data_IF_978019421625
#
_entry.id   IF_978019421625
#
_cell.length_a   1.000
_cell.length_b   1.000
_cell.length_c   1.000
_cell.angle_alpha   90.00
_cell.angle_beta   90.00
_cell.angle_gamma   90.00
#
_symmetry.space_group_name_H-M   'P 1'
#
loop_
_entity.id
_entity.type
_entity.pdbx_description
1 polymer ?
2 polymer ?
3 polymer ?
4 non-polymer ?
#
# COMPACT_ATOMS: atom_id res chain seq x y z
N UNK A 1 -25.20 6.21 26.23
CA UNK A 1 -24.93 5.02 25.42
C UNK A 1 -23.81 5.29 24.43
N UNK A 2 -22.57 5.10 24.86
CA UNK A 2 -21.42 5.30 23.99
C UNK A 2 -21.19 4.05 23.14
N UNK A 3 -21.62 4.11 21.89
CA UNK A 3 -21.66 2.94 21.02
C UNK A 3 -20.25 2.56 20.54
N UNK A 4 -20.06 1.27 20.29
CA UNK A 4 -18.77 0.78 19.82
C UNK A 4 -18.53 1.24 18.39
N UNK A 5 -17.26 1.40 18.00
CA UNK A 5 -16.93 1.93 16.68
C UNK A 5 -16.82 0.86 15.60
N UNK A 6 -17.93 0.19 15.30
CA UNK A 6 -17.95 -0.68 14.13
C UNK A 6 -17.91 0.09 12.84
N UNK A 7 -18.15 1.40 12.88
CA UNK A 7 -18.19 2.19 11.65
C UNK A 7 -16.91 2.06 10.84
N UNK A 8 -15.80 2.56 11.38
CA UNK A 8 -14.55 2.51 10.63
C UNK A 8 -13.98 1.10 10.56
N UNK A 9 -14.57 0.14 11.26
CA UNK A 9 -14.14 -1.24 11.11
C UNK A 9 -14.75 -1.88 9.88
N UNK A 10 -16.03 -1.58 9.60
CA UNK A 10 -16.67 -2.16 8.42
C UNK A 10 -16.68 -1.21 7.23
N UNK A 11 -16.73 0.09 7.47
CA UNK A 11 -16.90 1.07 6.41
C UNK A 11 -15.60 1.74 6.01
N UNK A 12 -14.46 1.21 6.43
CA UNK A 12 -13.18 1.81 6.07
C UNK A 12 -12.96 1.75 4.57
N UNK A 13 -12.28 2.76 4.04
CA UNK A 13 -12.00 2.79 2.61
C UNK A 13 -11.08 1.65 2.20
N UNK A 14 -10.04 1.39 3.00
CA UNK A 14 -9.01 0.42 2.65
C UNK A 14 -8.93 -0.66 3.70
N UNK A 15 -8.81 -1.91 3.26
CA UNK A 15 -8.45 -3.02 4.13
C UNK A 15 -7.08 -3.54 3.76
N UNK A 16 -6.37 -4.04 4.76
CA UNK A 16 -5.05 -4.59 4.55
C UNK A 16 -5.14 -5.94 3.85
N UNK A 17 -4.04 -6.32 3.22
CA UNK A 17 -3.99 -7.62 2.56
C UNK A 17 -4.05 -8.74 3.58
N UNK A 18 -4.44 -9.93 3.11
CA UNK A 18 -4.80 -11.00 4.02
C UNK A 18 -3.63 -11.48 4.87
N UNK A 19 -2.41 -11.40 4.34
CA UNK A 19 -1.27 -11.90 5.10
C UNK A 19 -0.87 -10.97 6.24
N UNK A 20 -1.44 -9.78 6.32
CA UNK A 20 -1.18 -8.85 7.42
C UNK A 20 -2.49 -8.28 7.92
N UNK A 21 -3.45 -9.17 8.16
CA UNK A 21 -4.79 -8.79 8.59
C UNK A 21 -4.78 -7.83 9.77
N UNK A 22 -5.63 -6.81 9.68
CA UNK A 22 -5.76 -5.83 10.76
C UNK A 22 -6.38 -6.47 12.00
N UNK A 23 -5.84 -6.12 13.17
CA UNK A 23 -6.42 -6.52 14.45
C UNK A 23 -6.71 -5.28 15.27
N UNK A 24 -7.98 -4.87 15.32
CA UNK A 24 -8.42 -3.71 16.09
C UNK A 24 -9.17 -4.20 17.32
N UNK A 25 -8.79 -3.69 18.48
CA UNK A 25 -9.46 -4.08 19.72
C UNK A 25 -10.76 -3.29 19.89
N UNK A 26 -11.75 -3.95 20.48
CA UNK A 26 -13.00 -3.31 20.88
C UNK A 26 -13.22 -3.64 22.34
N UNK A 27 -13.34 -2.61 23.16
CA UNK A 27 -13.60 -2.76 24.58
C UNK A 27 -14.10 -1.44 25.12
N UNK A 28 -14.70 -1.49 26.31
CA UNK A 28 -15.20 -0.31 27.02
C UNK A 28 -16.19 0.49 26.16
N UNK A 29 -17.12 -0.24 25.55
CA UNK A 29 -18.20 0.38 24.81
C UNK A 29 -19.34 -0.61 24.70
N UNK A 30 -20.51 -0.09 24.37
CA UNK A 30 -21.68 -0.93 24.12
C UNK A 30 -21.81 -1.15 22.62
N UNK A 31 -21.99 -2.41 22.23
CA UNK A 31 -22.01 -2.79 20.83
C UNK A 31 -23.42 -3.22 20.44
N UNK A 32 -23.95 -2.60 19.39
CA UNK A 32 -25.28 -2.88 18.86
C UNK A 32 -25.17 -3.76 17.63
N UNK A 33 -25.05 -5.07 17.85
CA UNK A 33 -24.85 -5.98 16.74
C UNK A 33 -26.07 -6.10 15.85
N UNK A 34 -27.23 -5.63 16.29
CA UNK A 34 -28.46 -5.84 15.54
C UNK A 34 -28.38 -5.19 14.17
N UNK A 35 -27.88 -3.95 14.11
CA UNK A 35 -27.78 -3.27 12.82
C UNK A 35 -26.86 -4.03 11.89
N UNK A 36 -25.83 -4.69 12.43
CA UNK A 36 -25.01 -5.56 11.60
C UNK A 36 -25.81 -6.74 11.10
N UNK A 37 -26.49 -7.44 12.01
CA UNK A 37 -27.26 -8.60 11.61
C UNK A 37 -28.40 -8.21 10.68
N UNK A 38 -29.04 -7.08 10.94
CA UNK A 38 -30.15 -6.62 10.13
C UNK A 38 -29.70 -5.79 8.94
N UNK A 39 -28.39 -5.69 8.69
CA UNK A 39 -27.92 -4.90 7.57
C UNK A 39 -28.40 -5.47 6.23
N UNK A 40 -28.47 -6.78 6.11
CA UNK A 40 -28.95 -7.48 4.92
C UNK A 40 -28.11 -7.19 3.68
N UNK A 41 -26.98 -6.53 3.83
CA UNK A 41 -26.06 -6.27 2.72
C UNK A 41 -24.79 -7.10 2.81
N UNK A 42 -24.79 -8.17 3.60
CA UNK A 42 -23.63 -9.00 3.83
C UNK A 42 -23.80 -10.31 3.09
N UNK A 43 -22.87 -10.65 2.21
CA UNK A 43 -22.98 -11.88 1.45
C UNK A 43 -22.94 -13.09 2.37
N UNK A 44 -22.06 -13.08 3.36
CA UNK A 44 -21.94 -14.20 4.28
C UNK A 44 -21.85 -13.69 5.70
N UNK A 45 -22.58 -14.36 6.60
CA UNK A 45 -22.58 -14.00 8.01
C UNK A 45 -22.73 -15.30 8.78
N UNK A 46 -21.61 -15.90 9.15
CA UNK A 46 -21.61 -17.23 9.74
C UNK A 46 -21.13 -17.12 11.17
N UNK A 47 -21.90 -17.69 12.11
CA UNK A 47 -21.55 -17.59 13.51
C UNK A 47 -21.31 -18.94 14.15
N UNK A 48 -20.27 -18.99 14.98
CA UNK A 48 -19.78 -20.22 15.58
C UNK A 48 -19.72 -20.13 17.11
N UNK A 49 -20.25 -19.05 17.68
CA UNK A 49 -20.34 -18.93 19.12
C UNK A 49 -21.76 -19.24 19.56
N UNK A 50 -22.55 -18.20 19.80
CA UNK A 50 -23.97 -18.37 19.99
C UNK A 50 -24.66 -17.91 18.70
N UNK A 51 -25.97 -18.17 18.61
CA UNK A 51 -26.71 -17.74 17.43
C UNK A 51 -26.69 -16.22 17.33
N UNK A 52 -26.67 -15.69 16.11
CA UNK A 52 -26.55 -14.23 15.96
C UNK A 52 -27.65 -13.45 16.63
N UNK A 53 -28.87 -14.00 16.68
CA UNK A 53 -29.97 -13.28 17.33
C UNK A 53 -29.72 -13.10 18.81
N UNK A 54 -29.20 -14.13 19.48
CA UNK A 54 -29.08 -14.08 20.92
C UNK A 54 -27.93 -13.20 21.38
N UNK A 55 -26.83 -13.14 20.62
CA UNK A 55 -25.60 -12.54 21.12
C UNK A 55 -25.78 -11.08 21.51
N UNK A 56 -26.79 -10.40 20.98
CA UNK A 56 -27.07 -9.05 21.43
C UNK A 56 -27.40 -9.00 22.91
N UNK A 57 -27.81 -10.12 23.49
CA UNK A 57 -28.06 -10.23 24.92
C UNK A 57 -26.86 -10.77 25.68
N UNK A 58 -25.78 -11.12 24.99
CA UNK A 58 -24.61 -11.72 25.60
C UNK A 58 -23.50 -10.68 25.66
N UNK A 59 -22.80 -10.64 26.79
CA UNK A 59 -21.78 -9.64 27.04
C UNK A 59 -20.41 -10.29 27.21
N UNK A 60 -19.38 -9.60 26.72
CA UNK A 60 -18.02 -10.13 26.68
C UNK A 60 -17.08 -9.12 27.32
N UNK A 61 -15.79 -9.47 27.37
CA UNK A 61 -14.79 -8.54 27.84
C UNK A 61 -13.83 -8.05 26.78
N UNK A 62 -13.68 -8.75 25.66
CA UNK A 62 -12.93 -8.17 24.55
C UNK A 62 -13.51 -8.65 23.24
N UNK A 63 -13.53 -7.77 22.25
CA UNK A 63 -13.96 -8.11 20.91
C UNK A 63 -12.84 -7.70 19.97
N UNK A 64 -12.06 -8.66 19.51
CA UNK A 64 -11.07 -8.35 18.48
C UNK A 64 -11.75 -8.38 17.13
N UNK A 65 -11.48 -7.37 16.30
CA UNK A 65 -11.99 -7.32 14.94
C UNK A 65 -10.79 -7.42 14.00
N UNK A 66 -10.70 -8.51 13.26
CA UNK A 66 -9.61 -8.75 12.33
C UNK A 66 -10.17 -8.64 10.92
N UNK A 67 -9.64 -7.70 10.15
CA UNK A 67 -10.17 -7.42 8.84
C UNK A 67 -9.14 -7.70 7.76
N UNK A 68 -9.62 -8.09 6.58
CA UNK A 68 -8.75 -8.32 5.44
C UNK A 68 -9.60 -8.44 4.17
N UNK A 69 -8.96 -8.83 3.07
CA UNK A 69 -9.61 -8.98 1.78
C UNK A 69 -9.12 -10.25 1.13
N UNK A 70 -10.04 -11.08 0.64
CA UNK A 70 -9.70 -12.39 0.09
C UNK A 70 -10.49 -12.59 -1.20
N UNK A 71 -10.33 -13.77 -1.79
CA UNK A 71 -11.11 -14.19 -2.94
C UNK A 71 -12.36 -14.93 -2.48
N UNK A 72 -13.38 -14.93 -3.34
CA UNK A 72 -14.62 -15.61 -3.00
C UNK A 72 -14.42 -17.09 -2.75
N UNK A 73 -13.50 -17.71 -3.49
CA UNK A 73 -13.27 -19.14 -3.36
C UNK A 73 -12.81 -19.51 -1.95
N UNK A 74 -11.92 -18.71 -1.38
CA UNK A 74 -11.30 -19.05 -0.10
C UNK A 74 -12.17 -18.67 1.08
N UNK A 75 -13.35 -18.09 0.86
CA UNK A 75 -14.16 -17.58 1.96
C UNK A 75 -14.48 -18.69 2.95
N UNK A 76 -14.74 -19.90 2.43
CA UNK A 76 -15.08 -21.02 3.31
C UNK A 76 -13.95 -21.34 4.28
N UNK A 77 -12.70 -21.05 3.90
CA UNK A 77 -11.57 -21.45 4.73
C UNK A 77 -11.58 -20.79 6.10
N UNK A 78 -12.19 -19.61 6.22
CA UNK A 78 -12.21 -18.92 7.50
C UNK A 78 -13.32 -19.52 8.34
N UNK A 79 -12.98 -20.56 9.07
CA UNK A 79 -13.91 -21.26 9.93
C UNK A 79 -13.08 -22.16 10.85
N UNK A 80 -13.52 -22.40 12.07
CA UNK A 80 -12.71 -23.21 12.99
C UNK A 80 -12.44 -24.58 12.41
N UNK A 81 -11.22 -25.07 12.62
CA UNK A 81 -10.86 -26.39 12.14
C UNK A 81 -10.95 -26.57 10.65
N UNK A 82 -10.40 -25.63 9.89
CA UNK A 82 -10.38 -25.72 8.44
C UNK A 82 -8.95 -25.80 7.92
N UNK A 83 -8.80 -26.31 6.71
CA UNK A 83 -7.48 -26.49 6.11
C UNK A 83 -7.48 -25.92 4.70
N UNK A 84 -6.30 -25.50 4.26
CA UNK A 84 -6.14 -24.84 2.99
C UNK A 84 -5.02 -23.83 3.08
N UNK A 85 -4.70 -23.23 1.92
CA UNK A 85 -3.58 -22.31 1.87
C UNK A 85 -3.81 -21.11 2.79
N UNK A 86 -5.03 -20.56 2.78
CA UNK A 86 -5.32 -19.44 3.66
C UNK A 86 -5.34 -19.89 5.11
N UNK A 87 -5.88 -21.08 5.36
CA UNK A 87 -6.04 -21.54 6.73
C UNK A 87 -4.80 -22.20 7.29
N UNK A 88 -3.67 -22.14 6.61
CA UNK A 88 -2.42 -22.56 7.23
C UNK A 88 -1.28 -21.59 7.02
N UNK A 89 -1.30 -20.80 5.95
CA UNK A 89 -0.20 -19.89 5.66
C UNK A 89 -0.52 -18.44 5.98
N UNK A 90 -1.79 -18.05 6.00
CA UNK A 90 -2.15 -16.64 6.12
C UNK A 90 -2.95 -16.34 7.38
N UNK A 91 -4.05 -17.04 7.61
CA UNK A 91 -4.92 -16.74 8.75
C UNK A 91 -5.82 -17.94 9.00
N UNK A 92 -5.77 -18.47 10.21
CA UNK A 92 -6.65 -19.59 10.54
C UNK A 92 -7.20 -19.43 11.94
N UNK A 93 -8.44 -19.84 12.12
CA UNK A 93 -9.14 -19.73 13.38
C UNK A 93 -8.83 -20.94 14.26
N UNK A 94 -8.77 -20.77 15.57
CA UNK A 94 -8.75 -21.92 16.47
C UNK A 94 -10.06 -22.67 16.41
N UNK A 95 -10.00 -23.96 16.75
CA UNK A 95 -11.20 -24.79 16.70
C UNK A 95 -12.27 -24.27 17.67
N UNK A 96 -11.87 -23.83 18.85
CA UNK A 96 -12.81 -23.38 19.87
C UNK A 96 -13.12 -21.90 19.70
N UNK A 97 -13.03 -21.42 18.46
CA UNK A 97 -13.27 -20.01 18.16
C UNK A 97 -14.61 -19.54 18.69
N UNK A 98 -14.59 -18.46 19.47
CA UNK A 98 -15.75 -17.91 20.15
C UNK A 98 -16.05 -16.54 19.56
N UNK A 99 -16.80 -16.54 18.46
CA UNK A 99 -17.03 -15.33 17.70
C UNK A 99 -17.58 -15.72 16.34
N UNK A 100 -17.61 -14.74 15.44
CA UNK A 100 -18.11 -15.09 14.11
C UNK A 100 -17.74 -14.07 13.06
N UNK A 101 -18.08 -14.42 11.82
CA UNK A 101 -17.41 -13.92 10.63
C UNK A 101 -18.43 -13.27 9.71
N UNK A 102 -18.09 -12.06 9.25
CA UNK A 102 -18.87 -11.33 8.26
C UNK A 102 -18.03 -11.23 7.00
N UNK A 103 -18.71 -11.18 5.85
CA UNK A 103 -17.98 -11.01 4.60
C UNK A 103 -18.95 -10.51 3.54
N UNK A 104 -18.45 -9.69 2.64
CA UNK A 104 -19.29 -9.22 1.55
C UNK A 104 -18.46 -8.92 0.31
N UNK A 105 -19.09 -9.10 -0.85
CA UNK A 105 -18.43 -8.85 -2.12
C UNK A 105 -18.16 -7.37 -2.29
N UNK A 106 -17.01 -7.05 -2.90
CA UNK A 106 -16.63 -5.65 -3.06
C UNK A 106 -15.98 -5.40 -4.43
N UNK A 107 -16.41 -6.12 -5.46
CA UNK A 107 -15.79 -5.98 -6.77
C UNK A 107 -15.88 -4.56 -7.29
N UNK A 108 -16.90 -3.81 -6.87
CA UNK A 108 -17.03 -2.43 -7.30
C UNK A 108 -15.88 -1.56 -6.78
N UNK A 109 -15.16 -2.01 -5.76
CA UNK A 109 -14.16 -1.21 -5.10
C UNK A 109 -12.74 -1.73 -5.27
N UNK A 110 -12.51 -3.00 -4.97
CA UNK A 110 -11.14 -3.50 -4.80
C UNK A 110 -10.62 -4.27 -6.00
N UNK A 111 -11.04 -3.93 -7.21
CA UNK A 111 -10.52 -4.58 -8.40
C UNK A 111 -10.24 -3.54 -9.47
N UNK A 112 -9.27 -3.85 -10.33
CA UNK A 112 -8.84 -2.94 -11.39
C UNK A 112 -9.03 -3.58 -12.75
N UNK A 113 -9.31 -2.72 -13.73
CA UNK A 113 -9.49 -3.18 -15.10
C UNK A 113 -8.23 -3.88 -15.58
N UNK A 114 -7.06 -3.33 -15.27
CA UNK A 114 -5.84 -4.03 -15.52
C UNK A 114 -5.49 -5.08 -14.50
N UNK A 115 -6.33 -5.23 -13.48
CA UNK A 115 -6.05 -6.17 -12.41
C UNK A 115 -5.40 -5.51 -11.21
N UNK A 116 -5.95 -5.74 -10.02
CA UNK A 116 -5.40 -5.12 -8.84
C UNK A 116 -4.06 -5.75 -8.49
N UNK A 117 -3.19 -4.98 -7.85
CA UNK A 117 -1.82 -5.37 -7.55
C UNK A 117 -1.47 -5.20 -6.08
N UNK A 118 -2.39 -4.65 -5.29
CA UNK A 118 -2.06 -4.30 -3.92
C UNK A 118 -2.24 -5.47 -2.96
N UNK A 119 -3.29 -6.26 -3.15
CA UNK A 119 -3.58 -7.31 -2.19
C UNK A 119 -2.72 -8.54 -2.43
N UNK A 120 -2.13 -9.06 -1.36
CA UNK A 120 -1.11 -10.09 -1.44
C UNK A 120 -1.41 -11.19 -0.43
N UNK A 121 -1.04 -12.41 -0.78
CA UNK A 121 -1.23 -13.53 0.13
C UNK A 121 0.01 -14.38 0.17
N UNK A 122 0.24 -15.01 1.32
CA UNK A 122 1.50 -15.73 1.57
C UNK A 122 1.40 -17.10 0.90
N UNK A 123 2.12 -17.26 -0.22
CA UNK A 123 1.97 -18.46 -1.03
C UNK A 123 2.61 -19.67 -0.36
N UNK A 124 3.82 -19.52 0.17
CA UNK A 124 4.54 -20.62 0.77
C UNK A 124 4.96 -20.25 2.19
N UNK A 125 5.02 -21.25 3.05
CA UNK A 125 5.57 -21.09 4.39
C UNK A 125 6.11 -22.44 4.83
N UNK A 126 7.24 -22.41 5.53
CA UNK A 126 7.92 -23.66 5.87
C UNK A 126 7.21 -24.41 6.99
N UNK A 127 6.15 -23.84 7.57
CA UNK A 127 5.39 -24.49 8.62
C UNK A 127 3.98 -23.93 8.65
N UNK A 128 3.10 -24.62 9.38
CA UNK A 128 1.76 -24.13 9.57
C UNK A 128 1.74 -22.99 10.58
N UNK A 129 0.55 -22.43 10.80
CA UNK A 129 0.39 -21.30 11.70
C UNK A 129 -0.25 -21.72 13.00
N UNK A 130 0.14 -21.05 14.08
CA UNK A 130 -0.54 -21.16 15.35
C UNK A 130 -1.85 -20.40 15.28
N UNK A 131 -2.79 -20.65 16.20
CA UNK A 131 -4.04 -19.89 16.19
C UNK A 131 -3.79 -18.39 16.31
N UNK A 132 -4.50 -17.62 15.50
CA UNK A 132 -4.41 -16.16 15.52
C UNK A 132 -2.98 -15.69 15.37
N UNK A 133 -2.25 -16.27 14.42
CA UNK A 133 -0.86 -15.94 14.20
C UNK A 133 -0.71 -14.96 13.05
N UNK A 134 0.24 -14.04 13.20
CA UNK A 134 0.45 -12.95 12.26
C UNK A 134 1.93 -12.90 11.92
N UNK A 135 2.28 -13.36 10.72
CA UNK A 135 3.66 -13.36 10.26
C UNK A 135 3.77 -12.52 9.00
N UNK A 136 4.70 -11.57 9.01
CA UNK A 136 4.87 -10.64 7.89
C UNK A 136 6.26 -10.70 7.30
N UNK A 137 7.23 -11.35 7.94
CA UNK A 137 8.56 -11.46 7.37
C UNK A 137 8.48 -12.23 6.06
N UNK A 138 9.26 -11.78 5.08
CA UNK A 138 9.16 -12.29 3.70
C UNK A 138 10.52 -12.73 3.17
N UNK A 139 11.24 -13.52 3.96
CA UNK A 139 12.45 -14.13 3.45
C UNK A 139 12.11 -15.07 2.31
N UNK A 140 13.06 -15.23 1.38
CA UNK A 140 12.80 -16.04 0.19
C UNK A 140 12.57 -17.48 0.60
N UNK A 141 11.66 -18.15 -0.11
CA UNK A 141 11.27 -19.51 0.22
C UNK A 141 12.17 -20.52 -0.46
N UNK A 142 12.74 -21.44 0.32
CA UNK A 142 13.62 -22.48 -0.19
C UNK A 142 12.77 -23.71 -0.47
N UNK A 143 12.35 -23.88 -1.73
CA UNK A 143 11.58 -25.04 -2.12
C UNK A 143 12.44 -26.18 -2.62
N UNK A 144 13.76 -26.00 -2.66
CA UNK A 144 14.66 -27.03 -3.17
C UNK A 144 15.76 -27.33 -2.18
N UNK A 145 16.68 -28.19 -2.61
CA UNK A 145 17.78 -28.59 -1.74
C UNK A 145 18.70 -27.43 -1.43
N UNK A 146 19.01 -26.60 -2.43
CA UNK A 146 19.98 -25.54 -2.26
C UNK A 146 19.45 -24.46 -1.33
N UNK A 147 20.32 -23.79 -0.58
CA UNK A 147 19.90 -22.60 0.15
C UNK A 147 19.83 -21.41 -0.80
N UNK A 148 18.72 -20.69 -0.75
CA UNK A 148 18.52 -19.58 -1.68
C UNK A 148 19.49 -18.43 -1.43
N UNK A 149 20.12 -18.39 -0.26
CA UNK A 149 21.17 -17.42 0.05
C UNK A 149 20.69 -15.99 -0.10
N UNK A 150 19.41 -15.75 0.16
CA UNK A 150 18.86 -14.41 0.09
C UNK A 150 18.67 -13.86 -1.31
N UNK A 151 18.60 -14.73 -2.32
CA UNK A 151 18.34 -14.30 -3.69
C UNK A 151 17.43 -15.32 -4.35
N UNK A 152 16.52 -14.84 -5.19
CA UNK A 152 15.61 -15.71 -5.89
C UNK A 152 16.37 -16.55 -6.92
N UNK A 153 15.71 -17.59 -7.41
CA UNK A 153 16.32 -18.45 -8.41
C UNK A 153 15.52 -19.69 -8.72
N UNK A 154 16.19 -20.72 -9.25
CA UNK A 154 15.54 -21.97 -9.60
C UNK A 154 14.93 -22.59 -8.35
N UNK A 155 13.61 -22.69 -8.33
CA UNK A 155 12.83 -23.20 -7.20
C UNK A 155 12.96 -22.35 -5.95
N UNK A 156 13.52 -21.14 -6.07
CA UNK A 156 13.41 -20.13 -5.03
C UNK A 156 12.29 -19.18 -5.41
N UNK A 157 11.45 -18.84 -4.45
CA UNK A 157 10.24 -18.08 -4.72
C UNK A 157 10.06 -17.00 -3.67
N UNK A 158 9.46 -15.89 -4.10
CA UNK A 158 9.06 -14.86 -3.16
C UNK A 158 7.77 -15.28 -2.47
N UNK A 159 7.73 -15.35 -1.15
CA UNK A 159 6.63 -16.06 -0.50
C UNK A 159 5.29 -15.37 -0.57
N UNK A 160 5.17 -14.29 -1.32
CA UNK A 160 3.91 -13.57 -1.48
C UNK A 160 3.49 -13.55 -2.93
N UNK A 161 2.19 -13.61 -3.17
CA UNK A 161 1.63 -13.60 -4.50
C UNK A 161 0.47 -12.63 -4.55
N UNK A 162 0.25 -12.05 -5.73
CA UNK A 162 -0.73 -10.98 -5.90
C UNK A 162 -1.97 -11.50 -6.62
N UNK A 163 -3.13 -11.30 -5.99
CA UNK A 163 -4.38 -11.62 -6.67
C UNK A 163 -4.60 -10.67 -7.84
N UNK A 164 -5.07 -11.23 -8.95
CA UNK A 164 -5.41 -10.41 -10.09
C UNK A 164 -6.86 -9.98 -10.08
N UNK A 165 -7.23 -9.11 -9.14
CA UNK A 165 -8.62 -8.70 -9.02
C UNK A 165 -9.01 -7.86 -10.23
N UNK A 166 -9.80 -8.45 -11.13
CA UNK A 166 -10.33 -7.75 -12.28
C UNK A 166 -11.84 -7.71 -12.21
N UNK A 167 -12.47 -6.59 -12.57
CA UNK A 167 -13.90 -6.44 -12.33
C UNK A 167 -14.76 -7.48 -13.04
N UNK A 168 -14.34 -7.94 -14.20
CA UNK A 168 -15.14 -8.88 -14.98
C UNK A 168 -14.88 -10.33 -14.60
N UNK A 169 -14.07 -10.58 -13.58
CA UNK A 169 -13.79 -11.95 -13.18
C UNK A 169 -15.04 -12.61 -12.61
N UNK A 170 -15.00 -13.93 -12.54
CA UNK A 170 -16.12 -14.68 -12.00
C UNK A 170 -16.28 -14.47 -10.51
N UNK A 171 -17.46 -14.83 -10.02
CA UNK A 171 -17.77 -14.66 -8.60
C UNK A 171 -16.76 -15.41 -7.74
N UNK A 172 -16.30 -16.58 -8.21
CA UNK A 172 -15.28 -17.30 -7.48
C UNK A 172 -13.98 -16.52 -7.34
N UNK A 173 -13.70 -15.64 -8.29
CA UNK A 173 -12.46 -14.87 -8.28
C UNK A 173 -12.68 -13.40 -7.96
N UNK A 174 -13.80 -13.05 -7.35
CA UNK A 174 -14.05 -11.67 -7.00
C UNK A 174 -13.50 -11.32 -5.63
N UNK A 175 -13.19 -10.05 -5.39
CA UNK A 175 -12.66 -9.65 -4.07
C UNK A 175 -13.78 -9.49 -3.05
N UNK A 176 -13.61 -10.18 -1.92
CA UNK A 176 -14.56 -10.12 -0.82
C UNK A 176 -13.87 -9.56 0.40
N UNK A 177 -14.44 -8.50 0.97
CA UNK A 177 -13.93 -7.93 2.21
C UNK A 177 -14.47 -8.72 3.37
N UNK A 178 -13.59 -9.10 4.30
CA UNK A 178 -13.91 -10.03 5.36
C UNK A 178 -13.56 -9.42 6.70
N UNK A 179 -14.46 -9.59 7.67
CA UNK A 179 -14.24 -9.18 9.05
C UNK A 179 -14.47 -10.40 9.94
N UNK A 180 -13.66 -10.54 10.97
CA UNK A 180 -13.76 -11.66 11.90
C UNK A 180 -13.80 -11.08 13.30
N UNK A 181 -14.87 -11.34 14.03
CA UNK A 181 -15.00 -10.86 15.39
C UNK A 181 -14.76 -12.02 16.34
N UNK A 182 -13.75 -11.89 17.20
CA UNK A 182 -13.52 -12.85 18.26
C UNK A 182 -13.97 -12.23 19.57
N UNK A 183 -14.96 -12.86 20.20
CA UNK A 183 -15.50 -12.42 21.48
C UNK A 183 -14.88 -13.29 22.56
N UNK A 184 -13.98 -12.73 23.38
CA UNK A 184 -13.37 -13.54 24.41
C UNK A 184 -13.76 -13.00 25.78
N UNK A 185 -13.99 -13.94 26.70
CA UNK A 185 -14.26 -13.68 28.10
C UNK A 185 -13.03 -14.06 28.92
N UNK A 186 -12.40 -13.06 29.52
CA UNK A 186 -11.30 -13.23 30.45
C UNK A 186 -11.79 -12.92 31.85
N UNK A 187 -11.00 -13.27 32.85
CA UNK A 187 -11.39 -13.00 34.22
C UNK A 187 -11.27 -11.51 34.52
N UNK A 188 -12.22 -10.74 34.00
CA UNK A 188 -12.23 -9.30 34.14
C UNK A 188 -13.65 -8.82 33.94
N UNK A 189 -13.99 -7.64 34.45
CA UNK A 189 -15.37 -7.15 34.29
C UNK A 189 -15.72 -6.99 32.82
N UNK A 190 -16.79 -7.65 32.41
CA UNK A 190 -17.25 -7.54 31.03
C UNK A 190 -17.67 -6.10 30.74
N UNK A 191 -17.22 -5.58 29.61
CA UNK A 191 -17.47 -4.20 29.25
C UNK A 191 -18.20 -4.02 27.94
N UNK A 192 -18.30 -5.06 27.13
CA UNK A 192 -18.95 -4.97 25.82
C UNK A 192 -20.25 -5.74 25.91
N UNK A 193 -21.35 -5.03 26.13
CA UNK A 193 -22.63 -5.66 26.39
C UNK A 193 -23.62 -5.15 25.34
N UNK A 194 -24.91 -5.43 25.54
CA UNK A 194 -25.93 -5.06 24.58
C UNK A 194 -26.49 -3.66 24.71
N UNK B 1 -1.16 19.74 5.83
CA UNK B 1 0.13 20.07 6.41
C UNK B 1 0.75 18.89 7.12
N UNK B 2 1.58 18.14 6.42
CA UNK B 2 2.27 16.98 6.96
C UNK B 2 3.75 17.26 6.87
N UNK B 3 4.37 17.56 8.01
CA UNK B 3 5.80 17.85 8.03
C UNK B 3 6.56 16.54 8.05
N UNK B 4 7.25 16.24 6.96
CA UNK B 4 7.93 14.97 6.80
C UNK B 4 9.44 15.19 6.76
N UNK B 5 10.18 14.45 7.57
CA UNK B 5 11.63 14.67 7.69
C UNK B 5 12.34 13.35 7.82
N UNK B 6 13.23 13.06 6.88
CA UNK B 6 14.03 11.84 6.93
C UNK B 6 15.17 12.00 7.92
N UNK B 7 15.69 10.87 8.39
CA UNK B 7 16.86 10.88 9.25
C UNK B 7 17.59 9.55 9.18
N UNK B 8 18.67 9.49 8.41
CA UNK B 8 19.42 8.27 8.25
C UNK B 8 20.91 8.50 8.25
N UNK B 9 21.68 7.43 8.33
CA UNK B 9 23.14 7.58 8.28
C UNK B 9 23.58 8.10 6.92
N UNK B 10 24.57 8.99 6.91
CA UNK B 10 24.98 9.61 5.67
C UNK B 10 26.01 8.83 4.89
N UNK B 11 26.49 7.73 5.45
CA UNK B 11 27.57 6.96 4.85
C UNK B 11 27.52 5.54 5.42
N UNK B 12 27.58 4.55 4.54
CA UNK B 12 27.65 3.18 4.94
C UNK B 12 28.83 2.52 4.24
N UNK B 13 29.18 1.32 4.68
CA UNK B 13 30.25 0.56 4.08
C UNK B 13 29.68 -0.40 3.05
N UNK B 14 30.46 -0.79 2.05
CA UNK B 14 29.95 -1.75 1.07
C UNK B 14 29.59 -3.07 1.72
N UNK B 15 28.57 -3.72 1.14
CA UNK B 15 28.12 -5.08 1.44
C UNK B 15 27.39 -5.21 2.77
N UNK B 16 27.35 -4.15 3.59
CA UNK B 16 26.54 -4.19 4.80
C UNK B 16 25.16 -3.63 4.49
N UNK B 17 24.39 -3.28 5.51
CA UNK B 17 23.05 -2.76 5.31
C UNK B 17 22.96 -1.33 5.81
N UNK B 18 22.06 -0.57 5.18
CA UNK B 18 21.74 0.79 5.55
C UNK B 18 20.31 0.83 6.07
N UNK B 19 20.02 1.77 6.96
CA UNK B 19 18.72 1.85 7.62
C UNK B 19 18.31 3.30 7.78
N UNK B 20 17.53 3.80 6.85
CA UNK B 20 16.97 5.14 7.01
C UNK B 20 15.70 5.09 7.84
N UNK B 21 15.36 6.23 8.44
CA UNK B 21 14.17 6.34 9.27
C UNK B 21 13.43 7.62 8.93
N UNK B 22 12.17 7.49 8.58
CA UNK B 22 11.34 8.62 8.18
C UNK B 22 10.45 8.99 9.36
N UNK B 23 10.46 10.27 9.73
CA UNK B 23 9.58 10.76 10.78
C UNK B 23 8.53 11.70 10.21
N UNK B 24 7.31 11.53 10.70
CA UNK B 24 6.17 12.30 10.25
C UNK B 24 5.60 13.07 11.44
N UNK B 25 5.34 14.36 11.23
CA UNK B 25 4.78 15.19 12.29
C UNK B 25 3.59 15.93 11.72
N UNK B 26 2.51 15.99 12.49
CA UNK B 26 1.26 16.45 11.95
C UNK B 26 0.64 15.49 10.98
N UNK B 27 1.07 14.24 11.00
CA UNK B 27 0.63 13.26 10.02
C UNK B 27 0.00 12.02 10.60
N UNK B 28 -1.02 11.51 9.92
CA UNK B 28 -1.80 10.37 10.38
C UNK B 28 -1.48 9.17 9.49
N UNK B 29 -0.50 8.37 9.92
CA UNK B 29 -0.14 7.15 9.21
C UNK B 29 -1.33 6.22 9.09
N UNK B 30 -2.42 6.51 9.80
CA UNK B 30 -3.50 5.56 10.01
C UNK B 30 -4.19 5.12 8.73
N UNK B 31 -4.06 5.83 7.61
CA UNK B 31 -4.74 5.32 6.42
C UNK B 31 -4.00 5.47 5.11
N UNK B 32 -2.83 6.07 5.05
CA UNK B 32 -2.19 6.39 3.79
C UNK B 32 -1.10 5.39 3.45
N UNK B 33 -0.98 5.08 2.16
CA UNK B 33 0.12 4.27 1.67
C UNK B 33 1.38 5.13 1.56
N UNK B 34 2.42 4.71 2.28
CA UNK B 34 3.65 5.46 2.39
C UNK B 34 4.74 4.74 1.63
N UNK B 35 5.56 5.47 0.88
CA UNK B 35 6.53 4.83 0.00
C UNK B 35 7.86 5.55 0.01
N UNK B 36 8.90 4.80 -0.35
CA UNK B 36 10.26 5.31 -0.45
C UNK B 36 10.71 5.28 -1.90
N UNK B 37 11.33 6.38 -2.36
CA UNK B 37 11.94 6.41 -3.68
C UNK B 37 13.33 6.99 -3.56
N UNK B 38 14.14 6.73 -4.58
CA UNK B 38 15.55 7.09 -4.58
C UNK B 38 15.90 7.80 -5.87
N UNK B 39 16.94 8.63 -5.80
CA UNK B 39 17.43 9.35 -6.96
C UNK B 39 18.94 9.27 -7.03
N UNK B 40 19.50 8.52 -7.97
CA UNK B 40 20.94 8.59 -8.19
C UNK B 40 21.32 9.97 -8.68
N UNK B 41 22.54 10.42 -8.42
CA UNK B 41 22.93 11.76 -8.85
C UNK B 41 22.87 11.89 -10.36
N UNK B 42 22.00 12.79 -10.83
CA UNK B 42 21.86 13.01 -12.25
C UNK B 42 21.07 11.96 -13.00
N UNK B 43 20.31 11.14 -12.31
CA UNK B 43 19.44 10.16 -12.95
C UNK B 43 17.99 10.46 -12.57
N UNK B 44 17.10 9.55 -12.96
CA UNK B 44 15.70 9.68 -12.64
C UNK B 44 15.34 9.05 -11.31
N UNK B 45 14.08 9.22 -10.94
CA UNK B 45 13.59 8.66 -9.69
C UNK B 45 13.30 7.17 -9.84
N UNK B 46 13.71 6.41 -8.83
CA UNK B 46 13.43 4.98 -8.78
C UNK B 46 12.56 4.68 -7.56
N UNK B 47 11.43 4.04 -7.80
CA UNK B 47 10.56 3.63 -6.71
C UNK B 47 11.10 2.37 -6.05
N UNK B 48 10.90 2.26 -4.75
CA UNK B 48 11.46 1.18 -3.95
C UNK B 48 10.38 0.27 -3.38
N UNK B 49 9.38 0.85 -2.74
CA UNK B 49 8.32 0.08 -2.13
C UNK B 49 7.43 0.97 -1.29
N UNK B 50 6.23 0.46 -1.02
CA UNK B 50 5.29 1.19 -0.20
C UNK B 50 4.74 0.28 0.88
N UNK B 51 4.35 0.89 2.00
CA UNK B 51 3.99 0.14 3.20
C UNK B 51 2.73 0.74 3.79
N UNK B 52 1.80 -0.12 4.16
CA UNK B 52 0.56 0.31 4.81
C UNK B 52 0.86 0.37 6.31
N UNK B 53 -0.10 0.82 7.13
CA UNK B 53 0.28 0.96 8.53
C UNK B 53 0.25 -0.37 9.26
N UNK B 54 -0.64 -1.27 8.84
CA UNK B 54 -0.75 -2.56 9.51
C UNK B 54 0.53 -3.36 9.38
N UNK B 55 1.12 -3.37 8.19
CA UNK B 55 2.24 -4.23 7.90
C UNK B 55 2.18 -4.74 6.48
N UNK B 56 1.07 -4.45 5.80
CA UNK B 56 0.96 -4.79 4.39
C UNK B 56 1.95 -4.00 3.56
N UNK B 57 2.98 -4.68 3.06
CA UNK B 57 4.03 -4.05 2.29
C UNK B 57 3.96 -4.50 0.85
N UNK B 58 4.78 -3.88 0.02
CA UNK B 58 4.89 -4.23 -1.39
C UNK B 58 6.17 -3.60 -1.92
N UNK B 59 7.00 -4.40 -2.58
CA UNK B 59 8.34 -3.95 -2.95
C UNK B 59 8.55 -4.01 -4.45
N UNK B 60 9.48 -3.20 -4.90
CA UNK B 60 9.88 -3.17 -6.30
C UNK B 60 10.52 -4.50 -6.69
N UNK B 61 10.03 -5.17 -7.74
CA UNK B 61 10.58 -6.50 -8.07
C UNK B 61 12.08 -6.54 -8.27
N UNK B 62 12.66 -5.50 -8.87
CA UNK B 62 14.11 -5.48 -9.02
C UNK B 62 14.81 -5.45 -7.66
N UNK B 63 14.26 -4.71 -6.71
CA UNK B 63 14.84 -4.59 -5.38
C UNK B 63 14.10 -5.44 -4.36
N UNK B 64 13.23 -6.34 -4.81
CA UNK B 64 12.40 -7.11 -3.89
C UNK B 64 13.23 -7.92 -2.92
N UNK B 65 14.44 -8.33 -3.33
CA UNK B 65 15.18 -9.33 -2.57
C UNK B 65 15.80 -8.78 -1.30
N UNK B 66 16.24 -7.52 -1.28
CA UNK B 66 17.11 -7.05 -0.21
C UNK B 66 16.57 -5.85 0.57
N UNK B 67 15.32 -5.46 0.35
CA UNK B 67 14.76 -4.33 1.09
C UNK B 67 13.94 -4.85 2.26
N UNK B 68 13.67 -3.97 3.21
CA UNK B 68 12.81 -4.31 4.34
C UNK B 68 12.22 -3.03 4.87
N UNK B 69 10.91 -2.84 4.68
CA UNK B 69 10.23 -1.64 5.12
C UNK B 69 9.40 -1.98 6.35
N UNK B 70 9.57 -1.21 7.42
CA UNK B 70 8.84 -1.41 8.64
C UNK B 70 8.16 -0.11 9.04
N UNK B 71 6.99 -0.23 9.67
CA UNK B 71 6.23 0.92 10.13
C UNK B 71 5.95 0.77 11.61
N UNK B 72 6.13 1.88 12.35
CA UNK B 72 5.93 1.89 13.80
C UNK B 72 4.95 3.01 14.10
N UNK B 73 3.68 2.65 14.29
CA UNK B 73 2.64 3.66 14.42
C UNK B 73 2.78 4.45 15.71
N UNK B 74 3.12 3.78 16.81
CA UNK B 74 3.18 4.44 18.11
C UNK B 74 4.21 5.56 18.09
N UNK B 75 5.39 5.31 17.53
CA UNK B 75 6.39 6.35 17.30
C UNK B 75 6.32 6.90 15.88
N UNK B 76 5.20 6.61 15.19
CA UNK B 76 4.83 7.17 13.88
C UNK B 76 6.01 7.38 12.94
N UNK B 77 6.72 6.29 12.66
CA UNK B 77 7.95 6.42 11.87
C UNK B 77 8.12 5.20 10.98
N UNK B 78 9.07 5.32 10.06
CA UNK B 78 9.38 4.31 9.05
C UNK B 78 10.81 3.88 9.19
N UNK B 79 11.05 2.60 8.97
CA UNK B 79 12.41 2.11 8.81
C UNK B 79 12.51 1.52 7.41
N UNK B 80 13.55 1.91 6.68
CA UNK B 80 13.89 1.28 5.42
C UNK B 80 15.29 0.69 5.58
N UNK B 81 15.36 -0.63 5.64
CA UNK B 81 16.61 -1.34 5.78
C UNK B 81 16.93 -1.99 4.44
N UNK B 82 17.94 -1.47 3.77
CA UNK B 82 18.39 -2.02 2.50
C UNK B 82 19.67 -2.79 2.75
N UNK B 83 19.69 -4.07 2.40
CA UNK B 83 20.82 -4.93 2.62
C UNK B 83 21.56 -5.19 1.31
N UNK B 84 22.77 -5.74 1.43
CA UNK B 84 23.60 -6.05 0.28
C UNK B 84 23.86 -4.80 -0.55
N UNK B 85 24.24 -3.71 0.13
CA UNK B 85 24.43 -2.45 -0.56
C UNK B 85 25.60 -2.57 -1.54
N UNK B 86 25.41 -2.00 -2.72
CA UNK B 86 26.46 -1.94 -3.72
C UNK B 86 26.80 -0.48 -4.00
N UNK B 87 27.78 -0.26 -4.87
CA UNK B 87 28.09 1.10 -5.28
C UNK B 87 26.95 1.73 -6.06
N UNK B 88 26.04 0.91 -6.61
CA UNK B 88 24.95 1.43 -7.40
C UNK B 88 23.89 2.16 -6.57
N UNK B 89 23.94 2.07 -5.25
CA UNK B 89 22.93 2.69 -4.41
C UNK B 89 23.32 4.07 -3.91
N UNK B 90 24.44 4.63 -4.36
CA UNK B 90 24.78 5.99 -4.01
C UNK B 90 23.71 6.92 -4.55
N UNK B 91 22.83 7.41 -3.67
CA UNK B 91 21.68 8.17 -4.13
C UNK B 91 21.03 8.85 -2.94
N UNK B 92 20.18 9.82 -3.23
CA UNK B 92 19.29 10.42 -2.23
C UNK B 92 18.03 9.58 -2.16
N UNK B 93 17.44 9.52 -0.98
CA UNK B 93 16.22 8.74 -0.77
C UNK B 93 15.13 9.64 -0.22
N UNK B 94 13.92 9.44 -0.71
CA UNK B 94 12.78 10.26 -0.35
C UNK B 94 11.74 9.41 0.36
N UNK B 95 10.93 10.04 1.20
CA UNK B 95 9.88 9.39 1.96
C UNK B 95 8.55 9.98 1.54
N UNK B 96 7.92 9.40 0.53
CA UNK B 96 6.72 9.95 -0.07
C UNK B 96 5.48 9.56 0.72
N UNK B 97 4.32 9.96 0.21
CA UNK B 97 3.03 9.59 0.79
C UNK B 97 1.98 9.54 -0.30
N UNK B 98 1.05 8.59 -0.18
CA UNK B 98 -0.15 8.60 -1.00
C UNK B 98 -0.91 9.90 -0.73
N UNK B 99 -1.74 10.29 -1.70
CA UNK B 99 -2.51 11.52 -1.53
C UNK B 99 -3.77 11.29 -0.70
N UNK B 100 -4.17 10.04 -0.50
CA UNK B 100 -5.46 9.83 0.13
C UNK B 100 -6.42 9.02 -0.72
N UNK B 101 -7.40 9.72 -1.27
CA UNK B 101 -8.57 9.17 -1.95
C UNK B 101 -8.23 7.94 -2.77
N UNK B 102 -8.84 6.80 -2.41
CA UNK B 102 -8.68 5.56 -3.15
C UNK B 102 -9.63 4.51 -2.60
N UNK B 103 -9.58 3.30 -3.14
CA UNK B 103 -10.33 2.22 -2.52
C UNK B 103 -9.42 1.08 -2.08
N UNK B 104 -8.64 0.54 -3.02
CA UNK B 104 -7.83 -0.62 -2.74
C UNK B 104 -6.49 -0.59 -3.44
N UNK B 105 -6.04 0.61 -3.80
CA UNK B 105 -4.82 0.77 -4.56
C UNK B 105 -4.34 2.19 -4.40
N UNK B 106 -3.02 2.35 -4.37
CA UNK B 106 -2.46 3.65 -4.03
C UNK B 106 -2.73 4.66 -5.15
N UNK B 107 -2.28 5.89 -4.89
CA UNK B 107 -2.32 6.97 -5.85
C UNK B 107 -0.90 7.50 -6.03
N UNK B 108 -0.80 8.64 -6.72
CA UNK B 108 0.47 9.30 -6.87
C UNK B 108 0.99 9.78 -5.53
N UNK B 109 2.30 9.77 -5.39
CA UNK B 109 2.94 10.30 -4.19
C UNK B 109 2.67 11.78 -4.10
N UNK B 110 2.62 12.32 -2.88
CA UNK B 110 2.19 13.69 -2.67
C UNK B 110 3.16 14.50 -1.80
N UNK B 111 3.70 13.92 -0.74
CA UNK B 111 4.25 14.71 0.36
C UNK B 111 5.73 14.40 0.57
N UNK B 112 6.50 14.28 -0.52
CA UNK B 112 7.87 13.76 -0.56
C UNK B 112 8.62 14.13 0.72
N UNK B 113 8.68 15.40 1.10
CA UNK B 113 9.58 15.82 2.16
C UNK B 113 11.03 15.74 1.72
N UNK B 114 11.84 16.60 2.33
CA UNK B 114 13.22 16.76 1.90
C UNK B 114 13.97 15.44 1.95
N UNK B 115 14.67 15.13 0.87
CA UNK B 115 15.36 13.86 0.72
C UNK B 115 16.78 13.97 1.26
N UNK B 116 17.23 12.92 1.93
CA UNK B 116 18.57 12.91 2.46
C UNK B 116 19.51 12.15 1.54
N UNK B 117 20.79 12.43 1.68
CA UNK B 117 21.84 11.82 0.87
C UNK B 117 22.34 10.55 1.53
N UNK B 118 22.73 9.58 0.71
CA UNK B 118 23.33 8.35 1.20
C UNK B 118 24.51 7.97 0.30
N UNK B 119 25.71 7.96 0.86
CA UNK B 119 26.91 7.63 0.12
C UNK B 119 27.39 6.25 0.53
N UNK B 120 27.75 5.43 -0.45
CA UNK B 120 28.18 4.05 -0.20
C UNK B 120 29.50 3.83 -0.95
N UNK B 121 30.60 3.94 -0.22
CA UNK B 121 31.92 3.71 -0.79
C UNK B 121 32.94 3.49 0.32
N UNK B 122 34.22 3.49 -0.04
CA UNK B 122 35.28 3.30 0.94
C UNK B 122 36.31 4.41 0.88
N UNK C 1 7.98 -4.44 -16.86
CA UNK C 1 7.55 -3.18 -16.26
C UNK C 1 6.80 -2.31 -17.26
N UNK C 2 6.89 -1.00 -17.07
CA UNK C 2 6.25 -0.02 -17.94
C UNK C 2 7.30 0.98 -18.35
N UNK C 3 7.23 1.45 -19.60
CA UNK C 3 8.22 2.36 -20.14
C UNK C 3 7.57 3.72 -20.39
N UNK C 4 7.97 4.72 -19.61
CA UNK C 4 7.59 6.10 -19.87
C UNK C 4 8.58 6.74 -20.82
N UNK C 5 8.09 7.58 -21.72
CA UNK C 5 8.96 8.32 -22.62
C UNK C 5 8.47 9.75 -22.74
N UNK C 6 9.32 10.71 -22.38
CA UNK C 6 9.01 12.12 -22.55
C UNK C 6 9.65 12.61 -23.84
N UNK C 7 8.84 13.18 -24.72
CA UNK C 7 9.36 13.64 -26.00
C UNK C 7 10.40 14.75 -25.84
N UNK C 8 10.16 15.82 -25.08
CA UNK C 8 11.21 16.84 -24.95
C UNK C 8 12.30 16.44 -23.98
N UNK C 9 13.48 16.11 -24.49
CA UNK C 9 14.61 15.87 -23.59
C UNK C 9 15.08 17.16 -22.94
N UNK C 10 14.90 18.29 -23.61
CA UNK C 10 15.22 19.60 -23.05
C UNK C 10 14.40 20.63 -23.81
N UNK C 11 14.28 21.81 -23.21
CA UNK C 11 13.42 22.83 -23.79
C UNK C 11 13.74 24.17 -23.15
N UNK C 12 13.53 25.24 -23.93
CA UNK C 12 13.67 26.59 -23.41
C UNK C 12 12.73 27.52 -24.17
N UNK C 13 12.40 28.62 -23.53
CA UNK C 13 11.51 29.64 -24.09
C UNK C 13 11.63 30.88 -23.20
N UNK C 14 10.75 31.86 -23.43
CA UNK C 14 10.75 33.09 -22.66
C UNK C 14 9.49 33.16 -21.81
N UNK C 15 9.37 34.27 -21.06
CA UNK C 15 8.27 34.42 -20.12
C UNK C 15 6.94 34.48 -20.86
N UNK C 16 5.89 33.97 -20.23
CA UNK C 16 4.56 34.04 -20.78
C UNK C 16 4.31 33.14 -21.97
N UNK C 17 5.10 32.09 -22.15
CA UNK C 17 4.93 31.20 -23.28
C UNK C 17 4.14 29.96 -22.88
N UNK C 18 3.71 29.22 -23.88
CA UNK C 18 2.97 27.97 -23.70
C UNK C 18 3.85 26.82 -24.15
N UNK C 19 4.13 25.89 -23.25
CA UNK C 19 5.01 24.77 -23.53
C UNK C 19 4.26 23.47 -23.27
N UNK C 20 4.61 22.45 -24.06
CA UNK C 20 3.91 21.17 -24.03
C UNK C 20 4.90 20.05 -23.86
N UNK C 21 4.59 19.11 -22.96
CA UNK C 21 5.42 17.96 -22.68
C UNK C 21 4.59 16.71 -22.94
N UNK C 22 5.11 15.80 -23.75
CA UNK C 22 4.41 14.61 -24.16
C UNK C 22 5.00 13.39 -23.47
N UNK C 23 4.16 12.65 -22.75
CA UNK C 23 4.54 11.42 -22.09
C UNK C 23 3.80 10.27 -22.76
N UNK C 24 4.55 9.29 -23.26
CA UNK C 24 4.00 8.17 -23.99
C UNK C 24 4.36 6.88 -23.27
N UNK C 25 3.42 5.96 -23.22
CA UNK C 25 3.54 4.73 -22.44
C UNK C 25 3.88 3.54 -23.32
N UNK C 26 4.38 2.49 -22.68
CA UNK C 26 4.64 1.25 -23.38
C UNK C 26 3.40 0.37 -23.50
N UNK C 27 2.34 0.68 -22.78
CA UNK C 27 1.09 -0.06 -22.89
C UNK C 27 -0.03 0.79 -22.29
N UNK C 28 -1.23 0.23 -22.26
CA UNK C 28 -2.42 1.00 -21.93
C UNK C 28 -2.41 1.42 -20.46
N UNK C 29 -2.53 2.73 -20.23
CA UNK C 29 -2.62 3.30 -18.89
C UNK C 29 -3.78 4.29 -18.96
N UNK C 30 -4.92 3.92 -18.38
CA UNK C 30 -6.16 4.64 -18.65
C UNK C 30 -6.05 6.13 -18.32
N UNK C 31 -5.92 6.45 -17.04
CA UNK C 31 -5.69 7.83 -16.62
C UNK C 31 -4.68 7.87 -15.49
N UNK C 32 -4.04 6.75 -15.22
CA UNK C 32 -3.19 6.60 -14.03
C UNK C 32 -1.81 7.17 -14.29
N UNK C 33 -1.78 8.48 -14.47
CA UNK C 33 -0.53 9.19 -14.67
C UNK C 33 -0.60 10.55 -13.99
N UNK C 34 0.49 10.91 -13.32
CA UNK C 34 0.60 12.15 -12.59
C UNK C 34 1.86 12.88 -13.04
N UNK C 35 1.81 14.20 -12.89
CA UNK C 35 2.87 15.09 -13.34
C UNK C 35 3.44 15.82 -12.14
N UNK C 36 4.74 15.65 -11.92
CA UNK C 36 5.50 16.31 -10.87
C UNK C 36 6.51 17.27 -11.49
N UNK C 37 6.87 18.31 -10.74
CA UNK C 37 7.98 19.17 -11.10
C UNK C 37 9.00 19.14 -9.98
N UNK C 38 10.25 19.41 -10.32
CA UNK C 38 11.33 19.42 -9.34
C UNK C 38 12.24 20.59 -9.65
N UNK C 39 12.30 21.55 -8.75
CA UNK C 39 13.32 22.57 -8.84
C UNK C 39 14.62 22.01 -8.27
N UNK C 40 15.77 22.53 -8.71
CA UNK C 40 17.04 21.96 -8.27
C UNK C 40 17.22 22.06 -6.77
N UNK C 41 17.79 21.01 -6.19
CA UNK C 41 18.02 20.97 -4.76
C UNK C 41 16.77 20.83 -3.92
N UNK C 42 15.66 20.38 -4.49
CA UNK C 42 14.40 20.28 -3.78
C UNK C 42 13.75 18.93 -4.07
N UNK C 43 12.90 18.52 -3.15
CA UNK C 43 12.07 17.35 -3.37
C UNK C 43 10.97 17.67 -4.38
N UNK C 44 10.65 16.73 -5.25
CA UNK C 44 9.60 16.97 -6.24
C UNK C 44 8.26 17.27 -5.59
N UNK C 45 7.46 18.09 -6.24
CA UNK C 45 6.10 18.37 -5.83
C UNK C 45 5.14 17.53 -6.65
N UNK C 46 3.86 17.66 -6.37
CA UNK C 46 2.83 17.12 -7.24
C UNK C 46 2.13 18.27 -7.94
N UNK C 47 1.92 18.13 -9.25
CA UNK C 47 1.25 19.14 -10.03
C UNK C 47 -0.09 18.66 -10.56
N UNK C 48 -0.11 17.54 -11.28
CA UNK C 48 -1.33 17.02 -11.87
C UNK C 48 -1.51 15.59 -11.43
N UNK C 49 -2.74 15.24 -11.03
CA UNK C 49 -3.05 13.86 -10.66
C UNK C 49 -4.19 13.33 -11.51
N UNK C 50 -4.12 12.02 -11.78
CA UNK C 50 -5.05 11.32 -12.67
C UNK C 50 -5.07 11.95 -14.06
N UNK C 51 -3.95 12.56 -14.46
CA UNK C 51 -3.68 13.08 -15.80
C UNK C 51 -4.57 14.25 -16.19
N UNK C 52 -5.55 14.62 -15.38
CA UNK C 52 -6.43 15.72 -15.77
C UNK C 52 -6.66 16.76 -14.69
N UNK C 53 -6.58 16.41 -13.41
CA UNK C 53 -6.95 17.31 -12.33
C UNK C 53 -5.73 18.09 -11.87
N UNK C 54 -5.92 19.39 -11.64
CA UNK C 54 -4.89 20.20 -11.02
C UNK C 54 -5.04 20.14 -9.51
N UNK C 55 -3.95 19.85 -8.82
CA UNK C 55 -3.98 19.62 -7.38
C UNK C 55 -4.09 20.94 -6.63
N UNK C 56 -4.74 20.88 -5.47
CA UNK C 56 -5.07 22.08 -4.70
C UNK C 56 -3.80 22.83 -4.28
N UNK C 57 -3.84 24.16 -4.44
CA UNK C 57 -2.72 24.99 -4.11
C UNK C 57 -1.77 25.28 -5.25
N UNK C 58 -2.06 24.77 -6.44
CA UNK C 58 -1.21 24.96 -7.60
C UNK C 58 -1.80 26.07 -8.48
N UNK C 59 -1.00 27.02 -8.96
CA UNK C 59 -1.53 28.02 -9.89
C UNK C 59 -2.05 27.35 -11.15
N UNK C 60 -3.15 27.90 -11.67
CA UNK C 60 -3.89 27.26 -12.76
C UNK C 60 -3.20 27.39 -14.11
N UNK C 61 -1.98 27.90 -14.15
CA UNK C 61 -1.27 28.04 -15.43
C UNK C 61 -0.87 26.70 -16.03
N UNK C 62 -0.94 25.62 -15.25
CA UNK C 62 -0.65 24.29 -15.76
C UNK C 62 -1.94 23.61 -16.19
N UNK C 63 -1.80 22.61 -17.05
CA UNK C 63 -2.94 21.81 -17.46
C UNK C 63 -2.44 20.47 -17.97
N UNK C 64 -3.35 19.51 -18.05
CA UNK C 64 -2.99 18.18 -18.53
C UNK C 64 -4.14 17.57 -19.32
N UNK C 65 -3.78 16.65 -20.21
CA UNK C 65 -4.76 15.95 -21.00
C UNK C 65 -4.16 14.65 -21.48
N UNK C 66 -5.00 13.80 -22.07
CA UNK C 66 -4.55 12.55 -22.66
C UNK C 66 -5.33 11.37 -22.11
N UNK C 67 -4.99 10.21 -22.64
CA UNK C 67 -5.62 8.94 -22.27
C UNK C 67 -4.83 7.83 -22.95
N UNK C 68 -5.34 6.59 -22.84
CA UNK C 68 -4.76 5.49 -23.59
C UNK C 68 -3.31 5.25 -23.24
N UNK C 69 -2.40 5.64 -24.14
CA UNK C 69 -0.97 5.53 -23.88
C UNK C 69 -0.23 6.84 -24.16
N UNK C 70 -0.94 7.97 -24.17
CA UNK C 70 -0.30 9.24 -24.46
C UNK C 70 -0.98 10.36 -23.70
N UNK C 71 -0.17 11.24 -23.12
CA UNK C 71 -0.67 12.37 -22.35
C UNK C 71 0.23 13.57 -22.57
N UNK C 72 -0.30 14.75 -22.29
CA UNK C 72 0.43 16.00 -22.44
C UNK C 72 0.21 16.88 -21.24
N UNK C 73 1.28 17.51 -20.78
CA UNK C 73 1.26 18.47 -19.69
C UNK C 73 1.74 19.81 -20.26
N UNK C 74 0.95 20.85 -20.07
CA UNK C 74 1.17 22.10 -20.76
C UNK C 74 1.15 23.27 -19.79
N UNK C 75 2.13 24.15 -19.92
CA UNK C 75 2.14 25.43 -19.24
C UNK C 75 1.61 26.48 -20.21
N UNK C 76 0.42 27.02 -19.93
CA UNK C 76 -0.15 28.01 -20.83
C UNK C 76 0.67 29.29 -20.84
N UNK C 77 1.12 29.74 -19.68
CA UNK C 77 1.90 30.97 -19.56
C UNK C 77 3.12 30.70 -18.70
N UNK C 78 4.29 30.65 -19.34
CA UNK C 78 5.52 30.38 -18.60
C UNK C 78 5.89 31.55 -17.71
N UNK C 79 6.57 31.24 -16.61
CA UNK C 79 6.98 32.21 -15.61
C UNK C 79 8.45 32.02 -15.26
N UNK C 80 9.10 33.04 -14.71
CA UNK C 80 10.51 32.88 -14.32
C UNK C 80 10.74 31.81 -13.29
N UNK C 81 9.75 31.50 -12.46
CA UNK C 81 9.88 30.51 -11.41
C UNK C 81 9.58 29.09 -11.88
N UNK C 82 9.19 28.92 -13.13
CA UNK C 82 8.87 27.61 -13.68
C UNK C 82 10.09 26.86 -14.19
N UNK C 83 11.28 27.23 -13.74
CA UNK C 83 12.52 26.58 -14.13
C UNK C 83 12.65 25.25 -13.40
N UNK C 84 12.51 24.14 -14.09
CA UNK C 84 12.46 22.89 -13.33
C UNK C 84 12.52 21.68 -14.25
N UNK C 85 12.75 20.53 -13.65
CA UNK C 85 12.72 19.26 -14.35
C UNK C 85 11.39 18.57 -14.06
N UNK C 86 10.69 18.18 -15.11
CA UNK C 86 9.32 17.70 -15.00
C UNK C 86 9.26 16.22 -15.31
N UNK C 87 8.45 15.49 -14.54
CA UNK C 87 8.40 14.03 -14.61
C UNK C 87 6.95 13.58 -14.69
N UNK C 88 6.64 12.79 -15.71
CA UNK C 88 5.41 12.01 -15.67
C UNK C 88 5.66 10.70 -14.95
N UNK C 89 4.60 10.15 -14.37
CA UNK C 89 4.74 8.88 -13.67
C UNK C 89 3.40 8.16 -13.67
N UNK C 90 3.44 6.85 -13.80
CA UNK C 90 2.23 6.05 -13.77
C UNK C 90 2.10 5.35 -12.44
N UNK C 91 0.87 5.05 -12.04
CA UNK C 91 0.63 4.17 -10.91
C UNK C 91 -0.35 3.06 -11.25
N UNK C 92 -0.31 2.55 -12.48
CA UNK C 92 -1.28 1.54 -12.90
C UNK C 92 -0.75 0.13 -12.70
N UNK C 93 0.58 -0.03 -12.70
CA UNK C 93 1.16 -1.34 -12.48
C UNK C 93 2.51 -1.24 -11.79
N UNK C 94 2.88 -2.33 -11.14
CA UNK C 94 4.14 -2.44 -10.41
C UNK C 94 5.23 -2.86 -11.39
N UNK C 95 6.41 -2.23 -11.37
CA UNK C 95 6.74 -1.10 -10.50
C UNK C 95 6.25 0.23 -11.04
N UNK C 96 6.13 1.22 -10.17
CA UNK C 96 5.84 2.57 -10.60
C UNK C 96 7.01 3.11 -11.39
N UNK C 97 6.72 3.76 -12.50
CA UNK C 97 7.74 4.19 -13.44
C UNK C 97 7.75 5.70 -13.54
N UNK C 98 8.92 6.29 -13.41
CA UNK C 98 9.09 7.72 -13.54
C UNK C 98 9.79 8.04 -14.86
N UNK C 99 9.25 9.01 -15.58
CA UNK C 99 9.90 9.48 -16.78
C UNK C 99 11.28 10.05 -16.48
N UNK C 100 12.17 9.94 -17.46
CA UNK C 100 13.56 10.33 -17.27
C UNK C 100 13.74 11.83 -17.14
N UNK C 101 12.67 12.61 -17.20
CA UNK C 101 12.77 14.01 -16.86
C UNK C 101 12.85 14.91 -18.08
N UNK C 102 12.25 16.08 -17.96
CA UNK C 102 12.30 17.11 -18.99
C UNK C 102 12.80 18.40 -18.35
N UNK C 103 13.97 18.85 -18.74
CA UNK C 103 14.53 20.08 -18.19
C UNK C 103 13.87 21.27 -18.87
N UNK C 104 13.46 22.25 -18.07
CA UNK C 104 12.78 23.44 -18.57
C UNK C 104 13.54 24.65 -18.05
N UNK C 105 14.06 25.45 -18.98
CA UNK C 105 14.94 26.58 -18.76
C UNK C 105 14.27 27.85 -19.28
X LIG D 1 -21.66 2.35 6.46
X LIG D 1 -22.51 1.96 7.66
X LIG D 1 -23.95 1.74 7.24
X LIG D 1 -24.48 2.96 6.50
X LIG D 1 -23.56 3.32 5.35
X LIG D 1 -23.95 4.59 4.65
X LIG D 1 -22.02 0.57 9.63
X LIG D 1 -21.44 -0.71 10.12
X LIG D 1 -21.98 0.77 8.31
X LIG D 1 -24.74 1.49 8.40
X LIG D 1 -25.79 2.71 6.00
X LIG D 1 -22.22 3.51 5.84
X LIG D 1 -24.86 5.35 5.44
X LIG D 1 -22.52 1.41 10.38
#
# INVERSE_FOLDING_TARGET
>A
TNLCPFGEVFNATRFASVYAWNRKRISNCVADYSVLYNSASFSTFKCYGVSPTKLNDLCFTNVYADSFVIRGDEVRQIAPGQTGKIADYNYKLPDDFTGCVIAWNSNNLDSKVGGNYNYLYRLFRKSNLKPFERDISTEIYQAGSTPCNGVEGFNCYFPLQSYGFQPTNGVGYQPYRVVVLSFELLHAPATVCG
>B
QVQLQESGPGLVKPSETLSLTCTVSGGSISSYYWSWIRQPPGKGLEWIGYIYYSGSTNYNPSLRSRVTISVDTSKNQFSLKLSSVTAADTAVYYCARDRGYSSGWTDGFDIWGQGTMVTVSSASTKGPSVFPLAPSSKSTSGGTAALGCLVKDYFPEPVTVSWNSGALTSGVHTFPAVLQSSGLYSLSSVVTVPSSSLGTQTYICNVNHKPSNTKVDKKVEPKSCDKTHTCPPCPAPEAAGGPSVFLFPPKPKDTLMISRTPEVTCVVVDVSHEDPEVKFNWYVDGVEVHNAKTKPREEQYNSTYRVVSVLTVLHQDWLNGKEYKCKVSNKALPAPIEKTISKAKGQPREPQVYTLPPSREEMTKNQVSLTCLVKGFYPSDIAVEWESNGQPENNYKTTPPVLDSDGSFFLYSKLTVDKSRWQQGNVFSCSVMHEALHNHYTQKSLSLSPGK
>C
DIQMTQSPSSLSASVGDRVTITCQASQDITNYLNWYQQKPGKAPKLLIYDASNLETGVPSRFSGSGSGTDFTFTISSLQPEDIATYYCQQYDNIPFTFGLGTKVDIKRTVAAPSVFIFPPSDEQLKSGTASVVCLLNNFYPREAKVQWKVDNALQSGNSQESVTEQDSKDSTYSLSSTLTLSKADYEKHKVYACEVTHQGLSSPVTKSFNRGEC
>D hetero
1 NAG C1 C2 C3 C4 C5 C6 C7 C8 N2 O3 O4 O5 O6 O7
#
